data_IF_111798164378
#
_entry.id   IF_111798164378
#
_cell.length_a   1.000
_cell.length_b   1.000
_cell.length_c   1.000
_cell.angle_alpha   90.00
_cell.angle_beta   90.00
_cell.angle_gamma   90.00
#
_symmetry.space_group_name_H-M   'P 1'
#
loop_
_entity.id
_entity.type
_entity.pdbx_description
1 polymer ?
#
# COMPACT_ATOMS: atom_id res chain seq x y z
N UNK A 1 -13.84 35.55 4.42
CA UNK A 1 -15.33 35.69 4.38
C UNK A 1 -15.77 35.49 5.93
N UNK A 2 -15.24 36.80 6.20
CA UNK A 2 -15.40 37.47 7.68
C UNK A 2 -17.03 37.80 7.61
N UNK A 3 -17.56 36.68 9.41
CA UNK A 3 -19.05 36.89 9.72
C UNK A 3 -19.08 38.24 10.53
N UNK A 4 -19.77 38.88 10.54
CA UNK A 4 -19.90 40.33 10.94
C UNK A 4 -20.51 39.64 12.26
N UNK A 5 -20.37 39.96 13.41
CA UNK A 5 -20.99 39.38 14.85
C UNK A 5 -21.91 41.25 14.53
N UNK A 6 -23.34 40.97 14.90
CA UNK A 6 -24.27 42.01 14.97
C UNK A 6 -24.17 42.28 16.43
N UNK A 7 -23.82 43.82 16.90
CA UNK A 7 -23.71 44.56 17.86
C UNK A 7 -25.04 44.74 18.75
N UNK A 8 -25.88 43.80 18.26
CA UNK A 8 -27.87 43.62 19.37
C UNK A 8 -27.44 43.33 20.40
N UNK A 9 -26.30 42.48 21.06
CA UNK A 9 -26.79 41.31 22.34
C UNK A 9 -26.74 42.46 23.52
N UNK A 10 -26.57 43.64 23.44
CA UNK A 10 -26.43 44.36 24.70
C UNK A 10 -27.83 45.61 24.91
N UNK A 11 -28.30 45.16 23.95
CA UNK A 11 -29.78 46.33 23.88
C UNK A 11 -30.79 45.32 24.78
N UNK A 12 -31.03 44.41 25.21
CA UNK A 12 -32.15 43.59 25.68
C UNK A 12 -31.72 43.60 27.66
N UNK A 13 -30.31 43.73 27.87
CA UNK A 13 -29.92 43.62 29.21
C UNK A 13 -30.68 45.01 29.71
N UNK A 14 -30.56 46.49 29.18
CA UNK A 14 -31.19 47.97 29.74
C UNK A 14 -32.48 47.77 29.79
N UNK A 15 -33.31 47.13 29.07
CA UNK A 15 -34.70 47.35 29.02
C UNK A 15 -35.14 46.36 30.12
N UNK A 16 -34.82 45.17 30.83
CA UNK A 16 -34.97 44.45 31.68
C UNK A 16 -34.43 45.28 33.40
N UNK A 17 -33.81 45.97 33.55
CA UNK A 17 -33.14 46.84 35.18
C UNK A 17 -34.17 48.15 35.17
N UNK A 18 -34.87 48.32 34.07
CA UNK A 18 -36.33 49.47 34.10
C UNK A 18 -37.79 48.89 35.15
N UNK A 19 -38.14 47.57 34.84
CA UNK A 19 -39.39 47.05 35.40
C UNK A 19 -38.50 46.35 37.21
N UNK A 20 -38.01 47.34 38.45
CA UNK A 20 -38.37 47.15 39.15
C UNK A 20 -39.65 47.33 40.47
N UNK A 21 -40.06 45.42 40.01
CA UNK A 21 -41.24 45.56 41.67
C UNK A 21 -40.98 44.06 41.77
N UNK A 22 -40.90 44.41 43.42
CA UNK A 22 -40.66 43.42 44.18
C UNK A 22 -41.32 41.89 43.89
N UNK A 23 -40.20 40.93 43.84
CA UNK A 23 -40.87 39.66 44.41
C UNK A 23 -40.17 38.85 43.47
N UNK A 24 -40.43 38.68 42.12
CA UNK A 24 -39.76 37.58 40.90
C UNK A 24 -39.03 37.56 40.03
N UNK A 25 -37.97 39.18 40.29
CA UNK A 25 -36.70 39.15 39.48
C UNK A 25 -35.62 38.04 40.01
N UNK A 26 -35.91 37.35 41.32
CA UNK A 26 -34.90 36.48 41.46
C UNK A 26 -34.96 34.79 40.96
N UNK A 27 -36.31 34.68 40.34
CA UNK A 27 -36.65 33.26 39.83
C UNK A 27 -36.30 33.31 38.27
N UNK A 28 -36.83 34.72 37.62
CA UNK A 28 -36.57 34.88 36.21
C UNK A 28 -35.09 35.16 35.88
N UNK A 29 -34.19 36.00 36.84
CA UNK A 29 -32.91 35.89 36.44
C UNK A 29 -32.08 34.69 37.06
N UNK A 30 -32.71 33.70 37.59
CA UNK A 30 -32.20 32.13 37.78
C UNK A 30 -32.63 31.49 36.24
N UNK A 31 -33.59 31.40 36.18
CA UNK A 31 -34.25 30.60 35.08
C UNK A 31 -32.84 31.13 33.40
N UNK A 32 -32.99 32.94 33.59
CA UNK A 32 -32.40 32.97 31.98
C UNK A 32 -31.06 32.96 32.60
N UNK A 33 -30.72 32.48 33.61
CA UNK A 33 -29.03 32.07 33.82
C UNK A 33 -28.86 31.12 33.70
N UNK A 34 -29.63 29.92 34.04
CA UNK A 34 -30.07 28.55 33.51
C UNK A 34 -29.98 27.73 31.90
N UNK A 35 -31.25 28.98 31.52
CA UNK A 35 -31.33 28.95 29.95
C UNK A 35 -30.04 29.06 29.21
N UNK A 36 -29.64 30.49 29.48
CA UNK A 36 -27.92 30.58 28.47
C UNK A 36 -26.74 29.84 29.14
N UNK A 37 -26.91 28.93 30.45
CA UNK A 37 -26.00 28.52 30.63
C UNK A 37 -25.89 26.82 30.09
N UNK A 38 -27.60 26.35 29.61
CA UNK A 38 -27.76 25.82 28.84
C UNK A 38 -27.39 25.53 27.54
N UNK A 39 -27.81 26.74 27.03
CA UNK A 39 -27.47 27.64 25.44
C UNK A 39 -25.97 27.46 25.26
N UNK A 40 -25.19 27.37 25.96
CA UNK A 40 -23.82 28.06 25.64
C UNK A 40 -23.16 26.27 25.93
N UNK A 41 -23.52 25.60 26.51
CA UNK A 41 -23.47 24.35 26.94
C UNK A 41 -23.65 23.12 25.65
N UNK A 42 -24.68 23.57 24.80
CA UNK A 42 -24.85 22.88 23.32
C UNK A 42 -24.36 23.51 22.70
N UNK A 43 -23.94 25.16 22.29
CA UNK A 43 -22.93 25.56 21.75
C UNK A 43 -21.61 25.12 21.67
N UNK A 44 -21.08 24.65 23.15
CA UNK A 44 -19.89 24.19 23.45
C UNK A 44 -19.75 22.47 22.52
N UNK A 45 -20.77 21.76 22.90
CA UNK A 45 -20.92 20.61 22.55
C UNK A 45 -21.01 20.58 21.05
N UNK A 46 -21.79 21.43 20.23
CA UNK A 46 -21.68 21.58 19.35
C UNK A 46 -20.35 22.12 18.56
N UNK A 47 -20.03 22.98 19.12
CA UNK A 47 -18.27 23.38 18.79
C UNK A 47 -17.04 22.23 18.64
N UNK A 48 -16.75 21.30 20.20
CA UNK A 48 -16.09 20.19 20.02
C UNK A 48 -16.58 19.37 18.86
N UNK A 49 -17.98 18.96 18.63
CA UNK A 49 -18.42 17.81 17.62
C UNK A 49 -17.70 18.63 16.25
N UNK A 50 -18.01 19.58 16.14
CA UNK A 50 -17.38 20.14 14.44
C UNK A 50 -15.76 19.90 14.44
N UNK A 51 -15.24 20.65 16.04
CA UNK A 51 -13.75 20.21 16.15
C UNK A 51 -13.13 18.66 15.92
N UNK A 52 -13.87 18.21 16.51
CA UNK A 52 -13.43 16.65 16.13
C UNK A 52 -13.61 16.25 14.30
N UNK A 53 -14.45 15.78 14.21
CA UNK A 53 -14.86 16.00 12.86
C UNK A 53 -13.82 16.19 11.64
N UNK A 54 -14.08 17.64 11.85
CA UNK A 54 -12.73 18.53 11.05
C UNK A 54 -11.59 17.90 11.20
N UNK A 55 -11.10 17.42 12.57
CA UNK A 55 -9.50 16.91 12.56
C UNK A 55 -9.55 15.15 11.84
N UNK A 56 -10.81 14.74 12.46
CA UNK A 56 -11.30 13.23 11.75
C UNK A 56 -10.94 13.45 9.78
N UNK A 57 -11.60 14.20 9.25
CA UNK A 57 -11.39 14.99 7.83
C UNK A 57 -10.10 15.37 7.43
N UNK A 58 -9.50 16.24 8.24
CA UNK A 58 -8.03 16.32 7.74
C UNK A 58 -7.00 15.10 7.99
N UNK A 59 -7.47 14.58 8.90
CA UNK A 59 -6.41 13.10 8.50
C UNK A 59 -6.77 12.16 7.75
N UNK A 60 -8.45 11.83 7.33
CA UNK A 60 -8.61 11.47 5.65
C UNK A 60 -8.42 11.97 4.47
N UNK A 61 -8.09 13.43 4.49
CA UNK A 61 -7.19 13.69 3.68
C UNK A 61 -6.04 13.80 3.69
N UNK A 62 -5.82 14.24 4.54
CA UNK A 62 -3.79 13.83 4.72
C UNK A 62 -3.12 12.51 4.29
N UNK A 63 -4.03 11.20 4.59
CA UNK A 63 -3.85 9.68 4.22
C UNK A 63 -3.89 10.27 2.48
N UNK A 64 -5.42 10.57 2.08
CA UNK A 64 -5.21 10.73 0.45
C UNK A 64 -4.67 11.70 -0.21
N UNK A 65 -3.81 12.37 0.54
CA UNK A 65 -2.95 13.35 -0.55
C UNK A 65 -1.84 12.82 -0.25
N UNK A 66 -0.97 12.37 0.90
CA UNK A 66 0.07 11.45 0.91
C UNK A 66 -0.25 9.99 -0.18
N UNK A 67 -1.29 9.27 -0.31
CA UNK A 67 -1.40 8.07 -1.37
C UNK A 67 -1.12 8.75 -2.96
N UNK A 68 -1.65 10.28 -2.98
CA UNK A 68 -1.44 10.68 -3.92
C UNK A 68 -0.04 10.99 -4.37
N UNK A 69 0.22 12.09 -3.75
CA UNK A 69 1.77 12.73 -3.73
C UNK A 69 2.64 11.12 -4.04
N UNK A 70 3.07 10.45 -3.47
CA UNK A 70 3.57 8.88 -3.85
C UNK A 70 3.72 8.37 -4.94
N UNK A 71 1.91 8.36 -5.89
CA UNK A 71 1.91 8.25 -7.31
C UNK A 71 2.22 9.11 -8.27
N UNK A 72 2.44 10.45 -7.48
CA UNK A 72 2.74 11.50 -8.96
C UNK A 72 4.55 11.83 -8.64
N UNK A 73 5.07 11.61 -7.28
CA UNK A 73 6.66 11.58 -7.79
C UNK A 73 7.48 10.74 -8.55
N UNK A 74 6.80 9.67 -9.30
CA UNK A 74 7.45 8.95 -10.24
C UNK A 74 6.56 9.15 -11.52
N UNK A 75 5.18 9.78 -12.06
CA UNK A 75 5.05 10.15 -13.91
C UNK A 75 5.55 11.36 -13.98
N UNK A 76 6.03 10.94 -14.78
CA UNK A 76 6.63 12.58 -15.98
C UNK A 76 5.24 12.69 -16.96
N UNK A 77 5.08 14.03 -17.37
CA UNK A 77 3.73 14.29 -18.11
C UNK A 77 3.39 13.58 -19.54
N UNK A 78 4.15 12.29 -19.53
CA UNK A 78 3.76 11.24 -20.70
C UNK A 78 3.32 9.89 -20.15
N UNK A 79 3.08 9.97 -18.92
CA UNK A 79 2.82 8.45 -18.24
C UNK A 79 3.75 7.56 -17.59
N UNK A 80 5.18 7.86 -18.28
CA UNK A 80 6.13 7.47 -17.59
C UNK A 80 6.58 6.92 -16.43
N UNK A 81 7.42 6.37 -16.16
CA UNK A 81 7.46 6.23 -14.57
C UNK A 81 9.18 6.65 -14.98
N UNK A 82 10.00 7.97 -13.72
CA UNK A 82 10.64 8.53 -13.91
C UNK A 82 11.77 7.55 -13.92
N UNK A 83 11.77 7.26 -12.95
CA UNK A 83 12.85 5.96 -12.27
C UNK A 83 12.15 5.28 -11.65
N UNK A 84 13.46 4.19 -10.93
CA UNK A 84 12.54 2.56 -10.44
C UNK A 84 13.03 2.97 -9.14
N UNK A 85 13.90 3.68 -8.41
CA UNK A 85 14.35 4.34 -7.43
C UNK A 85 15.90 3.10 -6.90
N UNK A 86 15.90 2.24 -7.80
CA UNK A 86 16.73 1.15 -7.56
C UNK A 86 18.04 1.62 -8.55
N UNK A 87 19.42 1.60 -7.95
CA UNK A 87 20.66 2.30 -8.68
C UNK A 87 21.29 0.69 -9.79
N UNK A 88 21.17 1.11 -10.67
CA UNK A 88 21.64 0.52 -11.91
C UNK A 88 20.09 -0.34 -12.64
N UNK A 89 18.71 0.02 -12.56
CA UNK A 89 17.50 -0.75 -13.08
C UNK A 89 17.06 0.79 -13.63
N UNK A 90 17.06 0.45 -14.83
CA UNK A 90 16.77 1.37 -15.88
C UNK A 90 14.85 0.83 -16.04
N UNK A 91 14.48 2.10 -16.49
CA UNK A 91 12.63 1.92 -16.20
C UNK A 91 12.59 1.66 -18.11
N UNK A 92 11.40 0.41 -17.79
CA UNK A 92 11.15 0.32 -19.39
C UNK A 92 9.83 0.75 -19.73
N UNK A 93 9.72 1.41 -20.86
CA UNK A 93 8.67 2.17 -21.67
C UNK A 93 7.79 1.44 -21.48
N UNK A 94 7.40 -0.29 -21.97
CA UNK A 94 7.06 -1.43 -22.29
C UNK A 94 7.10 -2.39 -21.30
N UNK A 95 7.08 -2.19 -20.33
CA UNK A 95 7.72 -3.82 -19.46
C UNK A 95 6.18 -5.11 -20.31
N UNK A 96 5.13 -5.33 -20.24
CA UNK A 96 4.23 -6.36 -20.26
C UNK A 96 4.75 -6.93 -21.57
N UNK A 97 4.36 -6.59 -22.77
CA UNK A 97 5.16 -7.21 -24.25
C UNK A 97 6.37 -8.13 -23.63
N UNK A 98 7.70 -7.18 -23.22
CA UNK A 98 9.17 -8.00 -22.87
C UNK A 98 8.70 -9.09 -22.50
N UNK A 99 8.14 -8.59 -21.15
CA UNK A 99 7.68 -9.93 -19.80
C UNK A 99 7.08 -10.85 -20.51
N UNK A 100 5.89 -11.00 -21.43
CA UNK A 100 5.27 -12.29 -22.18
C UNK A 100 6.38 -12.94 -23.09
N UNK A 101 7.11 -11.94 -23.50
CA UNK A 101 7.95 -12.40 -24.07
C UNK A 101 8.98 -13.30 -23.65
N UNK A 102 9.42 -13.17 -22.51
CA UNK A 102 10.88 -13.89 -22.03
C UNK A 102 10.26 -15.13 -21.34
N UNK A 103 9.08 -14.95 -20.78
CA UNK A 103 8.47 -16.22 -20.37
C UNK A 103 7.87 -17.35 -21.26
N UNK A 104 7.67 -16.52 -22.23
CA UNK A 104 7.00 -17.44 -23.74
C UNK A 104 8.40 -18.37 -24.05
N UNK A 105 9.44 -17.31 -24.10
CA UNK A 105 10.75 -17.97 -24.38
C UNK A 105 11.13 -19.23 -23.45
N UNK A 106 11.02 -18.49 -22.20
CA UNK A 106 11.48 -19.39 -20.95
C UNK A 106 10.87 -20.62 -21.27
N UNK A 107 9.38 -20.89 -21.33
CA UNK A 107 8.80 -22.29 -21.61
C UNK A 107 8.59 -22.85 -22.73
N UNK A 108 9.58 -22.28 -23.33
CA UNK A 108 9.89 -23.21 -24.90
C UNK A 108 11.52 -23.50 -24.98
N UNK A 109 12.38 -22.88 -23.76
CA UNK A 109 13.67 -23.55 -23.26
C UNK A 109 13.54 -24.57 -22.48
N UNK A 110 12.50 -24.90 -21.39
CA UNK A 110 12.31 -25.63 -20.50
C UNK A 110 11.55 -26.82 -21.28
N UNK A 111 10.82 -26.94 -22.27
CA UNK A 111 10.41 -28.20 -23.25
C UNK A 111 11.76 -28.60 -23.86
N UNK A 112 12.61 -27.55 -24.97
CA UNK A 112 13.11 -28.42 -25.56
C UNK A 112 14.67 -28.92 -24.64
N UNK A 113 15.21 -28.39 -23.69
CA UNK A 113 16.25 -28.55 -23.30
C UNK A 113 16.22 -29.33 -21.84
N UNK A 114 15.02 -29.76 -21.27
CA UNK A 114 15.41 -30.25 -20.06
C UNK A 114 13.98 -31.33 -20.05
N UNK A 115 13.89 -32.86 -19.26
CA UNK A 115 13.12 -33.74 -19.36
C UNK A 115 11.69 -33.67 -18.77
N UNK A 116 11.20 -33.53 -18.85
CA UNK A 116 9.93 -33.87 -18.56
C UNK A 116 9.49 -34.40 -16.93
N UNK A 117 10.46 -35.42 -16.35
CA UNK A 117 10.87 -35.72 -15.32
C UNK A 117 11.05 -35.06 -14.44
N UNK A 118 12.54 -34.21 -14.52
CA UNK A 118 13.15 -33.11 -13.76
C UNK A 118 11.80 -32.60 -13.06
N UNK A 119 12.37 -32.30 -11.60
CA UNK A 119 11.39 -31.35 -10.52
C UNK A 119 11.79 -30.12 -11.03
N UNK A 120 13.07 -29.86 -11.37
CA UNK A 120 12.92 -28.54 -11.67
C UNK A 120 11.99 -27.92 -12.82
N UNK A 121 11.93 -28.57 -13.63
CA UNK A 121 11.14 -28.18 -14.86
C UNK A 121 9.44 -27.80 -14.56
N UNK A 122 9.42 -29.03 -13.93
CA UNK A 122 7.65 -29.15 -13.11
C UNK A 122 7.57 -27.79 -12.69
N UNK A 123 8.13 -27.42 -11.44
CA UNK A 123 8.51 -26.19 -10.88
C UNK A 123 8.01 -24.82 -11.88
N UNK A 124 9.39 -24.82 -12.30
CA UNK A 124 9.53 -24.09 -13.44
C UNK A 124 8.35 -23.41 -14.24
N UNK A 125 7.62 -24.49 -14.79
CA UNK A 125 6.90 -24.38 -15.79
C UNK A 125 5.76 -24.04 -14.83
N UNK A 126 5.43 -24.75 -13.95
CA UNK A 126 4.07 -24.05 -12.84
C UNK A 126 4.33 -22.81 -12.58
N UNK A 127 5.05 -21.55 -11.77
CA UNK A 127 5.43 -21.06 -11.82
C UNK A 127 5.81 -19.91 -12.97
N UNK A 128 6.07 -20.04 -14.06
CA UNK A 128 6.31 -19.77 -15.26
C UNK A 128 5.15 -19.06 -15.78
N UNK A 129 3.89 -20.42 -15.93
CA UNK A 129 2.74 -20.32 -16.27
C UNK A 129 1.90 -19.47 -15.32
N UNK A 130 1.87 -19.18 -14.11
CA UNK A 130 0.49 -18.80 -13.24
C UNK A 130 1.58 -17.20 -13.39
N UNK A 131 2.76 -16.77 -13.55
CA UNK A 131 3.27 -15.77 -14.01
C UNK A 131 2.91 -14.83 -15.18
N UNK A 132 2.88 -15.56 -16.51
CA UNK A 132 2.33 -15.59 -17.72
C UNK A 132 0.85 -15.08 -17.57
N UNK A 133 0.23 -15.91 -16.94
CA UNK A 133 -1.56 -15.69 -16.94
C UNK A 133 -1.88 -14.50 -16.00
N UNK A 134 -1.29 -14.40 -14.85
CA UNK A 134 -1.19 -13.05 -14.49
C UNK A 134 -0.93 -11.68 -15.30
N UNK A 135 0.39 -11.94 -15.97
CA UNK A 135 1.04 -11.06 -16.56
C UNK A 135 -0.42 -10.36 -18.18
N UNK A 136 -0.67 -11.33 -18.77
CA UNK A 136 -1.58 -11.24 -19.61
C UNK A 136 -2.87 -10.76 -19.49
N UNK A 137 -3.48 -11.14 -18.24
CA UNK A 137 -4.82 -11.05 -17.76
C UNK A 137 -4.83 -8.99 -17.07
N UNK A 138 -3.79 -8.88 -16.66
CA UNK A 138 -3.83 -7.29 -15.68
C UNK A 138 -2.83 -6.60 -16.19
N UNK A 139 -3.23 -5.15 -15.60
CA UNK A 139 -2.25 -3.80 -15.96
C UNK A 139 -0.70 -4.23 -14.89
N UNK A 140 -0.30 -3.42 -15.33
CA UNK A 140 0.95 -3.45 -14.72
C UNK A 140 1.35 -3.07 -12.84
N UNK A 141 -0.01 -1.78 -12.79
CA UNK A 141 -0.24 -1.90 -11.42
C UNK A 141 -0.62 -2.78 -10.99
N UNK A 142 -1.53 -3.67 -11.05
CA UNK A 142 -2.13 -4.72 -10.55
C UNK A 142 -1.22 -6.11 -10.84
N UNK A 143 -0.26 -6.40 -11.46
CA UNK A 143 0.55 -7.41 -11.66
C UNK A 143 1.39 -6.68 -10.18
N UNK A 144 2.31 -5.81 -10.45
CA UNK A 144 2.52 -5.08 -8.81
C UNK A 144 1.90 -5.59 -7.43
N UNK A 145 0.66 -5.21 -7.39
CA UNK A 145 -0.11 -5.53 -6.05
C UNK A 145 -0.47 -7.18 -6.01
N UNK A 146 -0.91 -7.93 -6.82
CA UNK A 146 -0.79 -9.07 -7.24
C UNK A 146 0.54 -9.98 -6.64
N UNK A 147 1.98 -9.60 -7.33
CA UNK A 147 2.91 -10.50 -6.79
C UNK A 147 3.27 -9.54 -5.33
N UNK A 148 3.13 -8.58 -5.40
CA UNK A 148 3.54 -8.21 -3.98
C UNK A 148 5.00 -7.26 -3.93
N UNK A 149 5.25 -6.92 -5.18
CA UNK A 149 6.54 -6.59 -5.73
C UNK A 149 6.38 -5.04 -5.87
N UNK A 150 7.32 -4.17 -5.61
CA UNK A 150 7.59 -2.91 -5.77
C UNK A 150 7.59 -2.21 -7.41
N UNK A 151 8.19 -2.76 -7.89
CA UNK A 151 8.44 -2.36 -9.48
C UNK A 151 8.71 -3.87 -10.01
N UNK A 152 7.62 -3.59 -11.95
CA UNK A 152 7.77 -5.07 -12.23
C UNK A 152 8.95 -4.70 -13.29
N UNK A 153 10.46 -3.67 -13.04
CA UNK A 153 11.59 -3.81 -13.64
C UNK A 153 12.25 -5.13 -13.19
N UNK A 154 12.11 -5.46 -11.72
CA UNK A 154 12.58 -6.65 -11.27
C UNK A 154 12.43 -7.68 -11.53
N UNK A 155 10.71 -7.82 -11.75
CA UNK A 155 10.41 -9.41 -12.62
C UNK A 155 11.00 -9.26 -14.20
N UNK A 156 11.35 -8.03 -14.54
CA UNK A 156 12.12 -8.78 -15.89
C UNK A 156 13.47 -9.14 -15.70
N UNK A 157 13.84 -8.50 -14.98
CA UNK A 157 15.05 -9.17 -14.58
C UNK A 157 15.51 -10.33 -14.07
N UNK A 158 14.44 -10.77 -13.07
CA UNK A 158 13.91 -12.42 -12.33
C UNK A 158 14.07 -13.48 -13.75
N UNK A 159 12.84 -12.70 -14.89
CA UNK A 159 12.60 -13.55 -16.03
C UNK A 159 13.76 -13.89 -16.32
N UNK A 160 14.53 -12.73 -16.89
CA UNK A 160 15.94 -12.96 -17.46
C UNK A 160 16.80 -13.71 -17.37
N UNK A 161 17.20 -13.77 -15.81
CA UNK A 161 17.78 -14.78 -14.76
C UNK A 161 17.51 -16.18 -15.09
N UNK A 162 16.03 -16.26 -14.77
CA UNK A 162 15.50 -17.55 -14.85
C UNK A 162 15.79 -18.01 -16.32
N UNK A 163 15.63 -17.18 -17.39
CA UNK A 163 16.19 -17.88 -18.77
C UNK A 163 17.65 -18.12 -18.89
N UNK A 164 18.61 -17.83 -18.43
CA UNK A 164 19.56 -17.76 -18.15
C UNK A 164 20.03 -19.20 -17.21
N UNK A 165 19.41 -19.10 -16.32
CA UNK A 165 19.36 -19.98 -15.40
C UNK A 165 18.91 -21.52 -16.31
N UNK A 166 17.80 -21.54 -17.13
CA UNK A 166 17.75 -23.09 -17.49
C UNK A 166 18.56 -23.63 -18.74
N UNK A 167 19.00 -22.51 -19.11
CA UNK A 167 20.84 -22.74 -20.28
C UNK A 167 21.13 -23.11 -19.69
N UNK A 168 22.03 -23.11 -17.75
CA UNK A 168 23.22 -22.95 -17.07
C UNK A 168 22.66 -24.76 -16.30
N UNK A 169 21.64 -24.88 -16.12
CA UNK A 169 20.64 -26.39 -15.62
C UNK A 169 20.88 -27.18 -17.10
N UNK A 170 20.63 -26.73 -18.09
CA UNK A 170 20.71 -28.11 -19.42
C UNK A 170 22.36 -28.35 -19.51
N UNK A 171 23.07 -27.95 -19.10
CA UNK A 171 24.95 -28.09 -19.32
C UNK A 171 24.85 -29.13 -17.84
N UNK A 172 24.12 -28.51 -17.04
CA UNK A 172 24.51 -29.12 -15.82
C UNK A 172 23.68 -30.42 -15.07
N UNK A 173 22.77 -30.69 -15.48
CA UNK A 173 21.59 -31.65 -15.94
C UNK A 173 21.90 -32.36 -13.98
N UNK A 174 21.33 -31.40 -13.32
CA UNK A 174 21.09 -31.71 -12.13
C UNK A 174 19.93 -32.96 -11.63
N UNK A 175 18.83 -33.07 -12.60
CA UNK A 175 18.17 -34.20 -12.23
C UNK A 175 18.90 -35.70 -12.48
N UNK A 176 20.18 -36.00 -13.26
CA UNK A 176 20.83 -37.41 -12.99
C UNK A 176 21.33 -37.38 -11.74
N UNK A 177 21.66 -38.95 -11.45
CA UNK A 177 21.80 -39.56 -10.51
C UNK A 177 23.78 -38.41 -9.55
N UNK A 178 23.47 -38.32 -8.28
CA UNK A 178 24.55 -37.74 -7.97
C UNK A 178 25.96 -38.68 -8.44
N UNK A 179 27.15 -37.45 -8.76
CA UNK A 179 28.11 -37.78 -9.34
C UNK A 179 29.28 -38.91 -8.39
N UNK A 180 29.16 -37.97 -7.35
CA UNK A 180 30.02 -38.45 -5.94
C UNK A 180 29.36 -38.72 -5.11
N UNK A 181 29.07 -40.13 -4.40
CA UNK A 181 28.59 -39.96 -3.33
C UNK A 181 29.32 -40.23 -2.25
N UNK A 182 28.76 -39.27 -1.20
CA UNK A 182 29.35 -39.13 0.29
C UNK A 182 30.30 -39.69 0.92
N UNK A 183 31.66 -39.89 1.52
CA UNK A 183 32.33 -40.54 1.70
C UNK A 183 31.39 -41.05 3.23
N UNK A 184 31.76 -42.23 4.01
CA UNK A 184 31.28 -42.84 4.79
C UNK A 184 31.55 -42.09 6.11
N UNK A 185 30.98 -41.18 7.34
CA UNK A 185 30.64 -40.74 7.92
C UNK A 185 31.18 -39.22 7.74
N UNK A 186 30.82 -38.63 6.52
CA UNK A 186 31.38 -37.38 5.71
C UNK A 186 29.87 -36.46 6.92
N UNK A 187 28.95 -36.83 6.53
CA UNK A 187 27.77 -35.99 6.99
C UNK A 187 27.52 -36.30 8.88
N UNK A 188 28.41 -37.43 9.65
CA UNK A 188 28.46 -37.59 10.68
C UNK A 188 28.52 -36.31 11.83
N UNK A 189 28.32 -35.55 12.34
CA UNK A 189 28.20 -34.79 13.25
C UNK A 189 28.47 -35.24 14.57
N UNK A 190 28.66 -34.25 15.45
CA UNK A 190 28.77 -34.51 17.08
C UNK A 190 27.36 -35.59 17.45
N UNK A 191 28.05 -36.58 17.88
CA UNK A 191 26.79 -37.23 19.00
C UNK A 191 27.28 -36.96 19.95
N UNK A 192 25.76 -36.52 20.79
CA UNK A 192 25.92 -36.34 22.10
C UNK A 192 26.69 -37.95 22.51
N UNK A 193 27.99 -37.50 23.88
CA UNK A 193 28.21 -38.39 24.84
C UNK A 193 26.15 -38.85 25.79
N UNK A 194 26.03 -40.30 25.63
CA UNK A 194 25.22 -40.93 26.62
C UNK A 194 25.50 -40.45 27.73
N UNK A 195 24.88 -39.98 28.92
CA UNK A 195 24.69 -39.58 30.28
C UNK A 195 24.27 -41.08 30.66
#
# INVERSE_FOLDING_TARGET
MGVRYNEDSESWLEELNQLGGHGGIGIANFIIFDLVSQVDIIKLNASIKISFLLEKRVEEITQVISAHDKKLIHLDPIGCMKTTGIFGLAVNPDPKPQLISIYKQTLAALNEKIPSHAVYRQAAESITKNRLEITENNSVPEIERILDIENIEEVIAMANDELKLVNFMAECKPWEDLEEKPLPGQWDYFKKASD
#
